data_IF_820764703134
#
_entry.id   IF_820764703134
#
_cell.length_a   1.000
_cell.length_b   1.000
_cell.length_c   1.000
_cell.angle_alpha   90.00
_cell.angle_beta   90.00
_cell.angle_gamma   90.00
#
_symmetry.space_group_name_H-M   'P 1'
#
loop_
_entity.id
_entity.type
_entity.pdbx_description
1 polymer ?
#
# COMPACT_ATOMS: atom_id res chain seq x y z
N UNK A 1 9.37 14.70 -8.61
CA UNK A 1 9.73 14.68 -6.90
C UNK A 1 8.54 15.56 -6.33
N UNK A 2 8.51 16.83 -6.48
CA UNK A 2 7.82 17.86 -5.40
C UNK A 2 6.59 17.14 -5.50
N UNK A 3 5.94 16.60 -6.04
CA UNK A 3 4.59 16.02 -6.62
C UNK A 3 4.58 14.76 -5.30
N UNK A 4 5.64 13.95 -4.85
CA UNK A 4 5.24 12.83 -4.44
C UNK A 4 5.64 13.14 -3.54
N UNK A 5 6.29 13.63 -2.52
CA UNK A 5 6.66 14.28 -1.46
C UNK A 5 5.46 15.44 -1.15
N UNK A 6 4.26 15.90 -1.65
CA UNK A 6 3.36 16.89 -1.80
C UNK A 6 2.32 15.88 -1.25
N UNK A 7 2.40 14.10 -1.98
CA UNK A 7 1.14 13.19 -1.72
C UNK A 7 1.62 12.48 -0.74
N UNK A 8 3.00 11.87 -0.56
CA UNK A 8 3.48 11.37 0.51
C UNK A 8 2.80 12.24 2.12
N UNK A 9 2.98 13.49 2.01
CA UNK A 9 2.96 14.25 3.46
C UNK A 9 2.07 14.43 4.08
N UNK A 10 0.74 14.00 3.36
CA UNK A 10 -0.58 14.36 4.18
C UNK A 10 -0.68 12.92 4.63
N UNK A 11 -0.54 11.86 4.12
CA UNK A 11 -0.35 10.50 4.13
C UNK A 11 0.14 10.01 5.85
N UNK A 12 1.67 10.64 5.83
CA UNK A 12 2.77 10.72 6.97
C UNK A 12 1.73 11.26 7.92
N UNK A 13 1.63 12.35 8.09
CA UNK A 13 0.75 13.58 8.80
C UNK A 13 -0.31 13.07 9.50
N UNK A 14 -0.95 12.18 8.69
CA UNK A 14 -2.10 11.27 9.37
C UNK A 14 -1.58 10.21 9.95
N UNK A 15 -0.76 9.51 10.01
CA UNK A 15 -0.18 8.71 10.03
C UNK A 15 0.43 9.09 12.08
N UNK A 16 1.17 10.02 11.42
CA UNK A 16 1.67 10.80 13.11
C UNK A 16 0.36 11.35 14.25
N UNK A 17 -0.75 11.64 13.46
CA UNK A 17 -1.45 12.22 13.91
C UNK A 17 -2.30 10.98 14.87
N UNK A 18 -2.37 10.05 13.83
CA UNK A 18 -2.72 8.70 14.86
C UNK A 18 -2.31 7.93 15.41
N UNK A 19 -0.63 8.04 16.01
CA UNK A 19 0.47 8.04 16.77
C UNK A 19 -0.04 8.49 17.72
N UNK A 20 0.28 9.73 17.69
CA UNK A 20 0.16 10.74 18.72
C UNK A 20 -1.41 10.81 19.45
N UNK A 21 -2.50 10.51 19.35
CA UNK A 21 -3.60 10.05 19.64
C UNK A 21 -3.40 8.82 20.74
N UNK A 22 -2.88 8.07 19.86
CA UNK A 22 -3.05 6.40 20.60
C UNK A 22 -1.66 6.38 21.80
N UNK A 23 -0.92 7.26 21.58
CA UNK A 23 0.12 7.68 22.87
C UNK A 23 -0.70 8.32 24.22
N UNK A 24 -1.72 9.84 23.61
CA UNK A 24 -2.70 9.94 24.76
C UNK A 24 -3.59 9.34 24.80
N UNK A 25 -3.66 8.08 24.96
CA UNK A 25 -5.03 7.41 24.56
C UNK A 25 -6.29 7.46 24.43
N UNK A 26 -6.48 8.41 23.53
CA UNK A 26 -7.41 9.42 22.68
C UNK A 26 -7.85 8.19 21.91
N UNK A 27 -8.85 7.38 21.65
CA UNK A 27 -10.21 7.02 22.01
C UNK A 27 -10.29 5.80 22.97
N UNK A 28 -9.26 5.35 23.55
CA UNK A 28 -9.32 4.46 24.69
C UNK A 28 -8.42 3.01 23.28
N UNK A 29 -8.23 2.32 24.15
CA UNK A 29 -7.06 1.14 23.63
C UNK A 29 -8.17 0.00 22.73
N UNK A 30 -9.20 -0.28 23.63
CA UNK A 30 -9.89 -1.15 22.77
C UNK A 30 -11.15 -0.08 21.17
N UNK A 31 -10.50 1.05 20.91
CA UNK A 31 -11.07 1.65 19.47
C UNK A 31 -10.34 0.92 18.75
N UNK A 32 -8.99 1.16 19.04
CA UNK A 32 -8.00 1.02 18.19
C UNK A 32 -8.17 -0.60 17.20
N UNK A 33 -8.53 -1.89 17.55
CA UNK A 33 -8.72 -3.05 17.11
C UNK A 33 -10.24 -3.12 16.72
N UNK A 34 -10.93 -2.08 17.15
CA UNK A 34 -12.05 -2.26 16.49
C UNK A 34 -12.57 -1.38 15.32
N UNK A 35 -11.66 -0.30 15.06
CA UNK A 35 -11.29 0.76 14.28
C UNK A 35 -10.80 -0.06 13.39
N UNK A 36 -9.51 -1.13 13.32
CA UNK A 36 -8.88 -1.76 12.14
C UNK A 36 -9.66 -3.25 11.58
N UNK A 37 -10.32 -3.68 12.52
CA UNK A 37 -11.86 -4.33 12.38
C UNK A 37 -12.70 -3.88 11.07
N UNK A 38 -13.23 -2.89 11.49
CA UNK A 38 -14.86 -2.19 10.85
C UNK A 38 -14.07 -1.79 9.15
N UNK A 39 -12.37 -1.50 9.71
CA UNK A 39 -11.54 -0.60 8.08
C UNK A 39 -11.82 -1.73 7.43
N UNK A 40 -10.75 -2.93 7.74
CA UNK A 40 -10.52 -4.56 6.67
C UNK A 40 -11.71 -4.87 6.06
N UNK A 41 -13.04 -5.32 6.91
CA UNK A 41 -13.88 -5.85 6.98
C UNK A 41 -15.28 -5.00 6.03
N UNK A 42 -15.21 -3.82 6.68
CA UNK A 42 -16.17 -3.33 5.62
C UNK A 42 -15.84 -2.02 5.02
N UNK A 43 -15.18 -0.75 5.60
CA UNK A 43 -14.74 0.05 4.52
C UNK A 43 -13.89 0.09 3.22
N UNK A 44 -13.06 -1.32 3.64
CA UNK A 44 -11.75 -1.43 2.49
C UNK A 44 -12.98 -2.27 1.57
N UNK A 45 -13.70 -3.36 1.64
CA UNK A 45 -14.39 -4.05 0.65
C UNK A 45 -15.33 -2.90 -0.11
N UNK A 46 -16.29 -2.21 1.12
CA UNK A 46 -17.34 -1.05 0.59
C UNK A 46 -16.42 0.32 -0.25
N UNK A 47 -14.87 0.74 -0.31
CA UNK A 47 -13.80 0.98 -1.19
C UNK A 47 -13.84 0.68 -2.68
N UNK A 48 -13.45 -0.87 -2.02
CA UNK A 48 -13.19 -1.14 -3.76
C UNK A 48 -14.34 -1.34 -4.65
N UNK A 49 -15.36 -1.86 -4.18
CA UNK A 49 -17.09 -1.72 -4.73
C UNK A 49 -17.22 -0.37 -5.26
N UNK A 50 -17.11 0.65 -4.44
CA UNK A 50 -17.56 1.55 -4.98
C UNK A 50 -16.55 2.03 -6.17
N UNK A 51 -15.12 2.20 -5.88
CA UNK A 51 -14.11 2.38 -7.16
C UNK A 51 -14.59 1.37 -8.10
N UNK A 52 -14.76 -0.03 -7.67
CA UNK A 52 -14.38 -1.09 -9.19
C UNK A 52 -16.13 -0.41 -9.87
N UNK A 53 -17.00 0.11 -9.44
CA UNK A 53 -18.21 0.49 -10.29
C UNK A 53 -18.36 1.69 -11.25
N UNK A 54 -17.53 2.29 -10.98
CA UNK A 54 -16.98 3.96 -11.45
C UNK A 54 -15.71 3.84 -12.53
N UNK A 55 -14.98 2.33 -12.09
CA UNK A 55 -13.74 2.71 -12.63
C UNK A 55 -14.52 2.36 -14.68
N UNK A 56 -13.28 3.23 -15.48
CA UNK A 56 -13.62 3.23 -17.02
C UNK A 56 -12.62 2.02 -17.10
N UNK A 57 -13.41 0.78 -17.15
CA UNK A 57 -12.58 -0.50 -17.41
C UNK A 57 -12.27 -0.48 -19.20
N UNK A 58 -12.84 0.05 -19.99
CA UNK A 58 -12.44 0.01 -21.46
C UNK A 58 -11.72 0.68 -21.57
N UNK A 59 -10.74 1.75 -21.37
CA UNK A 59 -9.79 2.28 -21.06
C UNK A 59 -8.28 1.69 -21.24
N UNK A 60 -8.66 1.11 -19.90
CA UNK A 60 -7.33 0.73 -19.10
C UNK A 60 -6.18 -0.22 -20.29
N UNK A 61 -4.78 0.06 -20.54
CA UNK A 61 -4.12 -0.79 -20.78
C UNK A 61 -3.55 -1.58 -19.57
N UNK A 62 -4.05 -2.94 -19.61
CA UNK A 62 -3.37 -4.32 -19.03
C UNK A 62 -1.75 -4.22 -19.11
N UNK A 63 -1.72 -4.12 -20.09
CA UNK A 63 0.20 -3.92 -19.86
C UNK A 63 1.09 -3.27 -18.81
N UNK A 64 0.84 -2.06 -19.07
CA UNK A 64 1.59 -0.84 -18.42
C UNK A 64 1.66 -1.04 -17.06
N UNK A 65 0.17 -0.91 -16.44
CA UNK A 65 -0.40 -1.59 -15.48
C UNK A 65 0.31 -2.32 -14.67
N UNK A 66 0.11 -3.39 -15.24
CA UNK A 66 1.08 -4.63 -14.86
C UNK A 66 2.47 -4.32 -14.77
N UNK A 67 2.91 -4.06 -15.77
CA UNK A 67 4.31 -3.09 -15.66
C UNK A 67 4.88 -2.60 -14.26
N UNK A 68 3.88 -1.07 -14.19
CA UNK A 68 3.68 -0.29 -13.03
C UNK A 68 3.75 -0.98 -11.86
N UNK A 69 3.37 -2.50 -11.91
CA UNK A 69 3.23 -3.03 -10.49
C UNK A 69 3.75 -4.11 -10.12
N UNK A 70 4.46 -4.65 -11.18
CA UNK A 70 5.76 -5.55 -10.97
C UNK A 70 7.34 -5.36 -11.02
N UNK A 71 7.44 -4.15 -11.85
CA UNK A 71 8.81 -3.44 -11.80
C UNK A 71 9.33 -2.91 -10.58
N UNK A 72 8.70 -2.14 -9.99
CA UNK A 72 9.04 -1.68 -8.51
C UNK A 72 9.63 -2.76 -7.52
N UNK A 73 8.65 -3.41 -7.61
CA UNK A 73 9.15 -5.17 -6.71
C UNK A 73 10.40 -6.02 -7.30
N UNK A 74 10.81 -5.88 -8.63
CA UNK A 74 11.68 -6.70 -9.55
C UNK A 74 12.94 -6.10 -8.62
N UNK A 75 12.76 -4.36 -9.06
CA UNK A 75 13.83 -3.72 -9.01
C UNK A 75 13.99 -3.33 -7.61
N UNK A 76 13.66 -3.51 -5.70
CA UNK A 76 13.77 -4.05 -4.96
C UNK A 76 14.02 -5.53 -5.02
N UNK A 77 13.75 -6.36 -5.27
CA UNK A 77 14.42 -7.70 -5.25
C UNK A 77 15.40 -7.70 -5.19
N UNK A 78 16.05 -7.12 -6.91
CA UNK A 78 16.92 -7.44 -7.48
C UNK A 78 18.35 -6.65 -6.61
N UNK A 79 17.94 -5.14 -6.50
CA UNK A 79 18.56 -5.02 -5.60
C UNK A 79 19.02 -4.96 -4.08
N UNK A 80 18.09 -5.71 -3.89
CA UNK A 80 18.22 -6.92 -2.20
C UNK A 80 19.55 -7.72 -2.48
N UNK A 81 19.05 -8.51 -3.56
CA UNK A 81 20.35 -10.15 -4.23
C UNK A 81 21.31 -9.17 -4.73
N UNK A 82 21.62 -8.03 -5.13
CA UNK A 82 23.08 -7.52 -5.67
C UNK A 82 23.53 -6.94 -3.97
N UNK A 83 22.65 -6.29 -3.07
CA UNK A 83 23.12 -5.66 -1.75
C UNK A 83 23.72 -7.04 -0.87
N UNK A 84 23.12 -8.39 -0.98
CA UNK A 84 23.48 -9.37 -0.44
C UNK A 84 25.40 -9.36 0.53
N UNK A 85 26.09 -9.35 -0.75
CA UNK A 85 26.96 -9.37 -0.18
C UNK A 85 27.49 -7.99 1.09
N UNK A 86 26.92 -7.04 0.78
CA UNK A 86 27.06 -6.06 2.02
C UNK A 86 26.22 -6.05 3.03
N UNK A 87 25.21 -7.06 3.24
CA UNK A 87 24.40 -7.14 4.47
C UNK A 87 24.91 -8.10 5.70
N UNK A 88 25.35 -7.70 6.45
CA UNK A 88 25.99 -8.81 7.10
C UNK A 88 25.35 -9.48 8.08
N UNK A 89 24.30 -10.03 7.43
CA UNK A 89 22.82 -10.40 8.01
C UNK A 89 23.23 -12.16 8.02
N UNK A 90 22.52 -12.91 9.03
CA UNK A 90 21.96 -14.05 9.24
C UNK A 90 21.38 -14.52 8.08
N UNK A 91 21.37 -15.75 7.55
CA UNK A 91 20.47 -16.15 6.57
C UNK A 91 18.76 -16.27 6.30
N UNK A 92 18.16 -16.14 8.27
CA UNK A 92 17.16 -16.13 8.59
C UNK A 92 16.65 -14.79 8.22
N UNK A 93 17.75 -13.62 8.48
CA UNK A 93 17.48 -12.46 9.07
C UNK A 93 17.45 -11.59 7.55
N UNK A 94 18.19 -12.16 6.68
CA UNK A 94 18.09 -11.30 5.33
C UNK A 94 17.16 -12.25 4.21
N UNK A 95 16.24 -13.23 5.06
CA UNK A 95 15.00 -13.56 4.06
C UNK A 95 13.96 -12.62 4.49
N UNK A 96 13.70 -12.59 5.83
CA UNK A 96 13.03 -11.62 6.66
C UNK A 96 12.90 -10.31 6.14
N UNK A 97 14.32 -9.72 5.66
CA UNK A 97 14.08 -8.48 5.41
C UNK A 97 13.78 -8.58 4.01
N UNK A 98 14.53 -8.95 3.06
CA UNK A 98 13.27 -9.46 1.50
C UNK A 98 12.17 -9.74 1.24
N UNK A 99 11.59 -10.63 1.68
CA UNK A 99 10.34 -10.78 1.95
C UNK A 99 9.33 -9.05 2.60
N UNK A 100 9.99 -8.51 3.49
CA UNK A 100 9.63 -7.04 4.20
C UNK A 100 9.78 -6.06 2.97
N UNK A 101 10.79 -6.47 2.58
CA UNK A 101 11.09 -5.28 1.50
C UNK A 101 10.46 -4.82 0.28
N UNK A 102 9.75 -6.43 0.10
CA UNK A 102 8.94 -6.52 -1.26
C UNK A 102 7.12 -6.39 -1.13
N UNK A 103 6.86 -6.25 0.42
CA UNK A 103 5.70 -6.53 0.60
C UNK A 103 5.42 -5.16 0.41
N UNK A 104 4.20 -4.52 -0.67
CA UNK A 104 3.50 -3.90 -0.69
C UNK A 104 2.32 -3.21 0.24
N UNK A 105 2.64 -2.41 0.66
CA UNK A 105 1.54 -2.12 1.72
C UNK A 105 0.29 -1.75 1.22
N UNK A 106 -0.89 -1.87 0.72
CA UNK A 106 -1.99 -1.71 -0.17
C UNK A 106 -2.73 -0.44 0.11
N UNK A 107 -2.73 -0.04 1.24
CA UNK A 107 -3.59 0.95 2.52
C UNK A 107 -2.72 2.30 2.15
N UNK A 108 -1.29 2.41 1.90
CA UNK A 108 0.03 3.29 1.49
C UNK A 108 -0.21 3.29 0.32
N UNK A 109 -0.28 2.55 -0.63
CA UNK A 109 -0.90 2.52 -1.97
C UNK A 109 -1.94 3.09 -2.16
N UNK A 110 -3.22 2.89 -2.17
CA UNK A 110 -4.13 3.46 -2.32
C UNK A 110 -4.06 4.85 -1.92
N UNK A 111 -3.67 5.33 -0.86
CA UNK A 111 -3.80 6.82 -0.01
C UNK A 111 -2.94 7.37 -1.22
N UNK A 112 -1.76 7.02 -1.37
CA UNK A 112 -0.46 7.59 -2.40
C UNK A 112 -1.45 7.85 -3.44
N UNK A 113 -2.10 6.95 -4.31
CA UNK A 113 -2.56 6.69 -5.43
C UNK A 113 -4.11 8.09 -5.24
N UNK A 114 -4.81 7.89 -4.52
CA UNK A 114 -5.62 9.14 -4.83
C UNK A 114 -5.03 10.40 -4.22
N UNK A 115 -3.82 10.55 -3.34
CA UNK A 115 -3.14 11.73 -3.58
C UNK A 115 -2.52 12.18 -4.77
N UNK A 116 -1.76 11.18 -5.54
CA UNK A 116 -1.42 11.45 -7.18
C UNK A 116 -2.07 11.87 -7.67
N UNK A 117 -3.11 11.04 -7.90
CA UNK A 117 -3.73 10.86 -9.36
C UNK A 117 -5.97 11.01 -9.23
N UNK A 118 -5.48 11.47 -7.72
CA UNK A 118 -7.31 11.46 -7.86
C UNK A 118 -8.11 10.08 -7.18
N UNK A 119 -9.06 10.61 -8.00
CA UNK A 119 -10.56 9.45 -8.48
C UNK A 119 -9.75 8.52 -9.29
N UNK A 120 -8.96 9.04 -10.57
CA UNK A 120 -8.59 8.10 -11.58
C UNK A 120 -7.49 6.90 -10.78
N UNK A 121 -6.49 7.67 -9.76
CA UNK A 121 -5.88 7.16 -9.08
C UNK A 121 -6.18 5.85 -8.56
N UNK A 122 -7.36 6.08 -7.48
CA UNK A 122 -7.76 5.66 -6.88
C UNK A 122 -8.67 4.03 -7.92
N UNK A 123 -9.74 4.33 -8.50
CA UNK A 123 -10.02 3.35 -9.49
C UNK A 123 -9.11 2.39 -9.84
N UNK A 124 -7.63 2.86 -10.53
CA UNK A 124 -6.74 2.15 -11.02
C UNK A 124 -6.03 0.88 -9.89
N UNK A 125 -5.97 1.69 -8.25
CA UNK A 125 -5.54 0.85 -7.62
C UNK A 125 -6.84 -0.07 -6.85
N UNK A 126 -7.51 0.37 -6.78
CA UNK A 126 -8.93 -0.82 -6.60
C UNK A 126 -8.63 -1.91 -7.99
N UNK A 127 -8.77 -1.54 -8.89
CA UNK A 127 -8.64 -2.44 -10.06
C UNK A 127 -7.57 -3.31 -10.06
N UNK A 128 -6.50 -2.67 -9.50
CA UNK A 128 -4.91 -3.40 -9.57
C UNK A 128 -5.01 -4.50 -7.97
N UNK A 129 -5.63 -3.98 -7.28
CA UNK A 129 -6.28 -5.04 -5.91
C UNK A 129 -7.07 -5.89 -6.60
N UNK A 130 -8.25 -5.96 -7.20
CA UNK A 130 -8.84 -7.21 -7.18
C UNK A 130 -8.03 -8.32 -8.04
N UNK A 131 -7.25 -7.82 -9.20
CA UNK A 131 -5.82 -8.51 -9.62
C UNK A 131 -4.98 -9.17 -8.32
N UNK A 132 -4.46 -8.09 -7.64
CA UNK A 132 -3.28 -9.02 -6.95
C UNK A 132 -4.08 -9.54 -5.47
N UNK A 133 -5.28 -9.34 -5.26
CA UNK A 133 -5.93 -9.84 -3.63
C UNK A 133 -5.32 -11.35 -3.28
N UNK A 134 -4.91 -12.47 -4.81
CA UNK A 134 -4.53 -13.31 -4.79
C UNK A 134 -3.42 -13.28 -3.53
N UNK A 135 -2.57 -11.82 -3.35
CA UNK A 135 -1.13 -12.36 -2.79
C UNK A 135 -0.84 -11.73 -1.44
N UNK A 136 -1.93 -10.72 -0.83
CA UNK A 136 -1.63 -9.96 0.17
C UNK A 136 -2.61 -10.98 1.83
N UNK A 137 -2.44 -12.31 2.22
CA UNK A 137 -3.11 -12.64 2.53
C UNK A 137 -2.14 -13.70 3.63
N UNK A 138 -1.32 -13.91 3.40
CA UNK A 138 -0.09 -14.47 4.37
C UNK A 138 1.24 -13.65 4.32
#
# INVERSE_FOLDING_TARGET
MVQIIAALFPIFCLIMAGAVFKRYGFPGDAFWPLAARITYFIFFPCLIIARLATAPLREIAIGPMALALALPVLVIAAGMVLARPLLPLSNASYTSLFQGSIRMNTYVGLAGAAALLGDKGLALASLALVFLFRWSIF
#
